data_IF_020896367202
#
_entry.id   IF_020896367202
#
_cell.length_a   1.000
_cell.length_b   1.000
_cell.length_c   1.000
_cell.angle_alpha   90.00
_cell.angle_beta   90.00
_cell.angle_gamma   90.00
#
_symmetry.space_group_name_H-M   'P 1'
#
loop_
_entity.id
_entity.type
_entity.pdbx_description
1 polymer ?
#
# COMPACT_ATOMS: atom_id res chain seq x y z
N UNK A 1 -10.76 -1.52 20.53
CA UNK A 1 -9.17 -1.61 20.23
C UNK A 1 -9.15 -1.97 19.26
N UNK A 2 -8.36 -1.65 17.86
CA UNK A 2 -7.53 -2.38 17.26
C UNK A 2 -6.82 -3.71 17.06
N UNK A 3 -7.19 -4.68 16.73
CA UNK A 3 -5.96 -5.86 17.15
C UNK A 3 -4.66 -5.57 16.35
N UNK A 4 -3.59 -6.65 16.41
CA UNK A 4 -2.70 -6.30 15.84
C UNK A 4 -2.42 -6.90 14.23
N UNK A 5 -2.17 -6.25 13.45
CA UNK A 5 -2.02 -6.45 12.27
C UNK A 5 -0.94 -7.50 11.99
N UNK A 6 -1.86 -9.16 11.62
CA UNK A 6 -0.01 -10.43 11.03
C UNK A 6 0.12 -10.24 9.54
N UNK A 7 1.11 -9.67 9.66
CA UNK A 7 1.96 -9.68 8.34
C UNK A 7 3.04 -11.07 7.82
N UNK A 8 2.17 -11.62 7.38
CA UNK A 8 2.71 -12.76 6.52
C UNK A 8 4.01 -12.65 5.28
N UNK A 9 5.42 -12.47 5.57
CA UNK A 9 6.42 -12.46 4.83
C UNK A 9 6.85 -13.79 4.53
N UNK A 10 6.82 -14.00 3.51
CA UNK A 10 7.31 -15.26 2.60
C UNK A 10 8.66 -14.78 1.92
N UNK A 11 9.50 -14.94 2.24
CA UNK A 11 10.60 -15.16 1.93
C UNK A 11 11.64 -13.90 1.50
N UNK A 12 12.81 -14.06 2.44
CA UNK A 12 14.46 -13.51 2.17
C UNK A 12 14.69 -13.43 0.77
N UNK A 13 14.71 -12.20 0.52
CA UNK A 13 16.17 -11.68 -0.78
C UNK A 13 16.02 -10.42 -0.02
N UNK A 14 17.42 -10.01 0.30
CA UNK A 14 17.85 -8.48 0.64
C UNK A 14 18.07 -7.90 0.01
N UNK A 15 17.37 -7.58 -1.24
CA UNK A 15 16.89 -6.54 -1.97
C UNK A 15 15.33 -5.91 -2.91
N UNK A 16 14.75 -6.96 -1.85
CA UNK A 16 13.27 -6.64 -1.96
C UNK A 16 12.34 -5.83 -0.95
N UNK A 17 12.07 -4.63 -1.27
CA UNK A 17 11.04 -3.97 -0.13
C UNK A 17 10.01 -4.60 -0.04
N UNK A 18 9.00 -4.14 1.25
CA UNK A 18 7.27 -4.60 1.99
C UNK A 18 6.93 -4.75 0.67
N UNK A 19 5.97 -5.39 0.37
CA UNK A 19 5.05 -5.48 -0.54
C UNK A 19 3.94 -4.47 -0.34
N UNK A 20 3.87 -3.77 0.47
CA UNK A 20 2.90 -2.53 0.62
C UNK A 20 3.72 -1.37 0.59
N UNK A 21 5.37 -1.42 0.63
CA UNK A 21 6.10 -0.36 0.25
C UNK A 21 6.35 0.36 -0.78
N UNK A 22 5.02 1.46 -1.33
CA UNK A 22 4.62 1.92 -2.72
C UNK A 22 5.34 3.46 -2.89
N UNK A 23 6.38 3.86 -2.08
CA UNK A 23 7.46 4.49 -1.96
C UNK A 23 8.88 4.61 -2.24
N UNK A 24 9.16 3.19 -1.64
CA UNK A 24 10.80 2.49 -1.65
C UNK A 24 11.51 2.92 -0.63
N UNK A 25 10.50 3.27 0.69
CA UNK A 25 11.21 3.87 1.48
C UNK A 25 11.86 2.42 3.03
N UNK A 26 11.68 1.31 2.63
CA UNK A 26 11.78 0.67 3.50
C UNK A 26 10.91 0.08 4.49
N UNK A 27 9.53 1.13 4.34
CA UNK A 27 8.66 1.03 5.68
C UNK A 27 7.38 0.50 4.35
N UNK A 28 6.89 -0.59 5.16
CA UNK A 28 5.23 -0.99 4.78
C UNK A 28 4.34 0.31 4.97
N UNK A 29 3.49 0.25 3.89
CA UNK A 29 2.39 1.78 4.01
C UNK A 29 1.11 1.54 3.73
N UNK A 30 0.16 2.17 3.81
CA UNK A 30 -1.24 1.69 3.86
C UNK A 30 -1.46 2.54 3.10
N UNK A 31 -2.87 1.26 1.31
CA UNK A 31 -3.40 1.53 0.70
C UNK A 31 -5.01 0.76 1.23
N UNK A 32 -5.40 2.05 0.88
CA UNK A 32 -7.40 1.69 0.79
C UNK A 32 -8.28 2.01 -0.35
N UNK A 33 -9.31 1.34 -0.75
CA UNK A 33 -10.05 0.98 -1.59
C UNK A 33 -11.30 2.42 -0.97
N UNK A 34 -11.20 3.39 -1.58
CA UNK A 34 -12.51 4.17 -0.91
C UNK A 34 -13.87 4.01 -1.95
N UNK A 35 -14.75 2.61 -1.71
CA UNK A 35 -16.13 2.23 -2.24
C UNK A 35 -17.12 3.98 -2.29
N UNK A 36 -17.18 4.68 -1.61
CA UNK A 36 -18.60 5.58 -1.95
C UNK A 36 -17.67 6.41 -2.67
N UNK A 37 -16.44 7.10 -2.38
CA UNK A 37 -15.77 8.01 -3.08
C UNK A 37 -15.26 8.05 -4.72
N UNK A 38 -14.68 6.65 -4.85
CA UNK A 38 -14.62 6.25 -6.79
C UNK A 38 -13.05 6.69 -6.52
N UNK A 39 -11.85 6.32 -4.98
CA UNK A 39 -11.01 6.48 -5.50
C UNK A 39 -10.08 5.75 -4.37
N UNK A 40 -8.89 5.56 -4.54
CA UNK A 40 -7.98 5.18 -3.84
C UNK A 40 -6.84 5.99 -3.07
N UNK A 41 -6.60 5.35 -1.65
CA UNK A 41 -5.94 6.31 -1.09
C UNK A 41 -4.66 5.47 -0.83
N UNK A 42 -3.47 6.38 -0.22
CA UNK A 42 -2.35 6.08 -0.37
C UNK A 42 -1.90 6.41 1.21
N UNK A 43 -2.07 6.22 2.41
CA UNK A 43 -0.78 6.64 3.61
C UNK A 43 0.38 6.02 3.87
N UNK A 44 1.55 7.39 3.81
CA UNK A 44 2.79 6.41 3.82
C UNK A 44 3.63 6.34 5.12
N UNK A 45 4.03 5.77 5.05
CA UNK A 45 4.44 5.17 6.89
C UNK A 45 5.81 6.21 6.99
N UNK A 46 5.76 7.02 8.18
CA UNK A 46 6.48 7.59 8.33
C UNK A 46 7.84 6.89 9.17
N UNK A 47 7.64 6.19 9.73
CA UNK A 47 8.86 5.60 10.47
C UNK A 47 8.47 5.41 12.26
N UNK A 48 7.73 6.59 12.70
CA UNK A 48 7.73 6.48 14.38
C UNK A 48 6.44 6.01 14.56
N UNK A 49 5.59 5.11 14.01
CA UNK A 49 3.93 4.82 13.89
C UNK A 49 2.96 5.17 13.72
N UNK A 50 3.31 6.61 12.81
CA UNK A 50 2.07 7.84 12.12
C UNK A 50 2.48 7.24 10.87
N UNK A 51 1.12 7.87 10.58
CA UNK A 51 1.04 7.55 8.82
C UNK A 51 0.63 9.45 8.32
N UNK A 52 1.15 9.74 7.48
CA UNK A 52 1.29 11.31 6.81
C UNK A 52 0.10 11.07 6.20
N UNK A 53 -0.42 12.31 5.28
CA UNK A 53 -2.05 12.95 5.08
C UNK A 53 -2.06 11.91 3.88
N UNK A 54 -3.41 11.17 4.00
CA UNK A 54 -3.72 10.47 2.65
C UNK A 54 -3.37 11.50 1.35
N UNK A 55 -3.02 10.69 0.76
CA UNK A 55 -3.07 11.13 -1.05
C UNK A 55 -3.84 9.65 -1.43
N UNK A 56 -4.83 10.68 -2.91
CA UNK A 56 -5.87 9.88 -3.56
C UNK A 56 -5.73 9.84 -4.66
N UNK A 57 -6.44 8.74 -5.57
CA UNK A 57 -5.57 8.51 -6.64
C UNK A 57 -6.96 8.49 -7.08
N UNK A 58 -8.03 8.50 -8.38
CA UNK A 58 -9.42 8.86 -8.72
C UNK A 58 -9.21 6.70 -9.48
N UNK A 59 -10.01 6.40 -9.36
CA UNK A 59 -9.76 4.73 -9.85
C UNK A 59 -11.61 4.83 -10.59
N UNK A 60 -11.78 3.80 -10.91
CA UNK A 60 -13.52 3.17 -11.38
C UNK A 60 -14.25 3.49 -10.33
N UNK A 61 -15.55 3.08 -11.01
CA UNK A 61 -16.63 3.12 -9.78
C UNK A 61 -17.00 2.29 -8.95
N UNK A 62 -17.03 2.20 -7.42
CA UNK A 62 -17.35 1.08 -6.71
C UNK A 62 -15.93 0.96 -6.60
N UNK A 63 -14.44 0.95 -6.15
CA UNK A 63 -13.67 0.00 -5.86
C UNK A 63 -13.88 -0.44 -4.63
N UNK A 64 -13.89 -2.48 -4.79
CA UNK A 64 -13.83 -2.99 -3.59
C UNK A 64 -12.83 -3.37 -2.61
N UNK A 65 -11.83 -3.48 -3.83
CA UNK A 65 -10.51 -3.88 -3.27
C UNK A 65 -9.32 -3.33 -3.95
N UNK A 66 -7.94 -3.42 -3.22
CA UNK A 66 -6.70 -3.03 -3.90
C UNK A 66 -5.71 -4.34 -3.37
N UNK A 67 -4.79 -4.35 -4.34
CA UNK A 67 -3.37 -4.88 -4.16
C UNK A 67 -2.44 -4.30 -4.99
N UNK A 68 -1.01 -4.99 -4.16
CA UNK A 68 0.19 -4.12 -4.16
C UNK A 68 0.88 -4.65 -5.02
N UNK A 69 1.48 -4.50 -6.08
CA UNK A 69 2.68 -5.69 -7.33
C UNK A 69 3.12 -4.72 -8.13
N UNK A 70 4.79 -5.29 -7.95
CA UNK A 70 5.48 -4.77 -9.39
C UNK A 70 4.70 -5.65 -10.76
N UNK A 71 3.54 -4.85 -11.70
CA UNK A 71 3.52 -5.16 -12.81
C UNK A 71 3.65 -4.77 -14.04
N UNK A 72 4.92 -3.22 -14.02
CA UNK A 72 5.43 -3.15 -14.58
C UNK A 72 7.02 -3.36 -15.03
N UNK A 73 7.47 -3.94 -14.01
CA UNK A 73 8.68 -4.57 -13.64
C UNK A 73 10.11 -3.75 -13.59
N UNK A 74 9.13 -2.28 -12.96
CA UNK A 74 10.66 -2.03 -12.50
C UNK A 74 10.85 -1.47 -10.43
N UNK A 75 10.65 -2.59 -10.07
CA UNK A 75 11.15 -3.07 -8.88
C UNK A 75 10.47 -2.23 -8.28
N UNK A 76 9.28 -1.50 -7.87
CA UNK A 76 8.19 -1.06 -6.97
C UNK A 76 7.06 -1.32 -7.57
N UNK A 77 5.87 -1.81 -5.85
CA UNK A 77 4.65 -1.58 -6.01
C UNK A 77 4.03 -0.65 -6.72
N UNK A 78 3.08 -1.38 -7.50
CA UNK A 78 1.84 -0.70 -8.39
C UNK A 78 0.75 -1.06 -7.61
N UNK A 79 -0.33 0.22 -7.81
CA UNK A 79 -1.57 0.09 -6.43
C UNK A 79 -2.41 -0.28 -8.07
N UNK A 80 -3.25 -1.58 -7.46
CA UNK A 80 -4.23 -1.94 -8.60
C UNK A 80 -5.72 -2.29 -8.22
N UNK A 81 -6.47 -1.48 -8.74
CA UNK A 81 -7.86 -1.24 -7.87
C UNK A 81 -9.10 -2.41 -9.12
#
# INVERSE_FOLDING_TARGET
>A
TFAAQTTYSTWTAPFELPEDDVNGDGKPDIIVANYGSNNAGVLLNTGNGTFAAQTTYSTGTWPNSVAAADVNGDRKPDIIV
#
